data_IF_394446795621
#
_entry.id   IF_394446795621
#
_cell.length_a   1.000
_cell.length_b   1.000
_cell.length_c   1.000
_cell.angle_alpha   90.00
_cell.angle_beta   90.00
_cell.angle_gamma   90.00
#
_symmetry.space_group_name_H-M   'P 1'
#
loop_
_entity.id
_entity.type
_entity.pdbx_description
1 polymer ?
#
# COMPACT_ATOMS: atom_id res chain seq x y z
N UNK A 1 -0.42 12.62 0.26
CA UNK A 1 -1.99 12.42 -0.16
C UNK A 1 -2.96 12.54 0.53
N UNK A 2 -4.09 12.50 -0.12
CA UNK A 2 -5.27 12.25 0.24
C UNK A 2 -6.15 10.98 0.66
N UNK A 3 -6.65 11.05 1.39
CA UNK A 3 -7.27 9.11 2.10
C UNK A 3 -7.99 8.72 0.92
N UNK A 4 -8.99 9.68 0.41
CA UNK A 4 -9.33 8.81 -0.94
C UNK A 4 -8.75 8.31 -2.18
N UNK A 5 -7.65 9.16 -2.64
CA UNK A 5 -6.62 8.27 -3.56
C UNK A 5 -5.65 7.37 -3.28
N UNK A 6 -5.89 6.94 -1.66
CA UNK A 6 -5.42 5.98 -0.75
C UNK A 6 -6.23 4.87 -1.05
N UNK A 7 -7.18 4.57 -0.80
CA UNK A 7 -8.04 3.93 -0.91
C UNK A 7 -8.37 3.30 -2.69
N UNK A 8 -8.08 4.40 -3.41
CA UNK A 8 -8.70 3.82 -5.12
C UNK A 8 -7.48 3.00 -5.32
N UNK A 9 -5.89 3.49 -4.83
CA UNK A 9 -5.05 2.71 -4.84
C UNK A 9 -4.53 1.47 -4.33
N UNK A 10 -5.23 1.21 -3.21
CA UNK A 10 -5.37 -0.15 -2.56
C UNK A 10 -6.28 -0.96 -3.16
N UNK A 11 -7.04 -0.42 -3.66
CA UNK A 11 -8.20 -1.43 -4.32
C UNK A 11 -7.81 -1.52 -5.75
N UNK A 12 -6.82 -0.78 -6.52
CA UNK A 12 -6.49 -1.04 -7.65
C UNK A 12 -5.57 -2.31 -7.31
N UNK A 13 -4.76 -2.17 -6.21
CA UNK A 13 -3.66 -3.39 -6.10
C UNK A 13 -4.58 -4.75 -5.71
N UNK A 14 -5.75 -4.54 -4.74
CA UNK A 14 -6.16 -5.88 -4.45
C UNK A 14 -6.90 -6.68 -5.72
N UNK A 15 -7.76 -5.64 -6.77
CA UNK A 15 -7.96 -6.50 -7.40
C UNK A 15 -6.62 -7.06 -9.03
N UNK A 16 -5.64 -6.50 -8.33
CA UNK A 16 -4.63 -6.73 -9.28
C UNK A 16 -4.66 -5.60 -10.28
N UNK A 17 -5.13 -4.53 -10.55
CA UNK A 17 -5.36 -4.08 -12.23
C UNK A 17 -3.90 -3.26 -12.00
N UNK A 18 -3.48 -2.80 -10.79
CA UNK A 18 -1.82 -2.51 -10.76
C UNK A 18 -1.20 -3.99 -9.73
N UNK A 19 0.08 -4.08 -10.21
CA UNK A 19 0.83 -4.88 -9.46
C UNK A 19 1.74 -4.34 -8.28
N UNK A 20 2.07 -3.27 -8.70
CA UNK A 20 2.53 -2.27 -8.00
C UNK A 20 2.56 -0.88 -7.79
N UNK A 21 2.46 -0.36 -6.12
CA UNK A 21 2.01 0.97 -6.11
C UNK A 21 3.91 1.87 -5.20
N UNK A 22 4.58 2.64 -5.93
CA UNK A 22 5.72 3.59 -5.33
C UNK A 22 4.91 4.35 -4.61
N UNK A 23 5.12 4.45 -3.05
CA UNK A 23 4.72 5.59 -2.15
C UNK A 23 6.18 6.50 -1.98
N UNK A 24 6.19 7.62 -2.06
CA UNK A 24 7.43 8.60 -1.88
C UNK A 24 7.17 8.78 -0.01
N UNK A 25 8.64 9.20 0.17
CA UNK A 25 8.71 9.47 1.90
C UNK A 25 7.60 10.30 2.24
N UNK A 26 7.23 11.51 1.47
CA UNK A 26 6.76 12.63 2.23
C UNK A 26 4.69 11.89 2.23
N UNK A 27 4.40 11.14 1.43
CA UNK A 27 3.44 9.90 1.03
C UNK A 27 3.17 8.77 2.23
N UNK A 28 4.72 8.32 2.81
CA UNK A 28 4.39 6.90 3.22
C UNK A 28 3.90 7.22 4.90
N UNK A 29 3.33 8.11 5.47
CA UNK A 29 2.61 8.45 6.88
C UNK A 29 1.22 8.41 6.66
N UNK A 30 0.90 9.33 5.64
CA UNK A 30 -0.48 9.47 5.22
C UNK A 30 -0.99 7.47 4.88
N UNK A 31 0.14 7.33 3.54
CA UNK A 31 -0.55 5.86 2.93
C UNK A 31 -0.71 5.00 4.11
N UNK A 32 0.61 4.83 4.85
CA UNK A 32 0.05 3.47 6.00
C UNK A 32 -1.02 3.68 7.12
N UNK A 33 -1.31 5.02 7.50
CA UNK A 33 -2.02 5.65 8.46
C UNK A 33 -3.73 4.52 7.72
N UNK A 34 -4.37 5.12 6.57
CA UNK A 34 -5.29 3.79 5.68
C UNK A 34 -4.68 2.51 5.62
N UNK A 35 -3.44 2.61 5.22
CA UNK A 35 -3.44 0.73 4.69
C UNK A 35 -3.38 0.31 6.23
N UNK A 36 -3.45 0.59 7.55
CA UNK A 36 -3.42 -0.63 8.43
C UNK A 36 -4.46 -0.46 8.82
N UNK A 37 -5.72 0.63 8.63
CA UNK A 37 -7.27 0.45 8.95
C UNK A 37 -8.07 -0.94 7.81
N UNK A 38 -7.36 -1.41 6.80
CA UNK A 38 -8.11 -2.28 6.21
C UNK A 38 -7.89 -3.43 6.83
N UNK A 39 -9.65 -4.16 6.29
CA UNK A 39 -9.42 -5.44 6.62
C UNK A 39 -8.39 -6.40 6.30
N UNK A 40 -8.15 -6.59 4.75
CA UNK A 40 -6.97 -7.13 4.40
C UNK A 40 -6.08 -6.69 4.28
N UNK A 41 -5.54 -5.98 5.11
CA UNK A 41 -4.09 -4.88 5.58
C UNK A 41 -3.02 -6.05 5.55
N UNK A 42 -3.06 -7.15 5.87
CA UNK A 42 -1.96 -8.48 5.98
C UNK A 42 -1.88 -8.91 4.98
N UNK A 43 -2.65 -8.63 3.57
CA UNK A 43 -2.40 -9.17 2.56
C UNK A 43 -1.14 -8.16 1.43
N UNK A 44 -1.12 -7.01 2.07
CA UNK A 44 -0.34 -5.81 1.54
C UNK A 44 1.12 -6.24 2.38
N UNK A 45 1.99 -5.91 1.12
CA UNK A 45 3.33 -6.46 1.46
C UNK A 45 4.19 -4.96 0.70
N UNK A 46 4.92 -4.34 1.98
CA UNK A 46 5.48 -3.21 1.64
C UNK A 46 7.28 -3.15 1.70
N UNK A 47 7.68 -3.00 0.62
CA UNK A 47 9.31 -3.13 -0.13
C UNK A 47 9.83 -1.80 0.44
N UNK A 48 10.21 -1.45 1.82
CA UNK A 48 11.43 -0.47 2.09
C UNK A 48 12.29 -0.24 1.08
N UNK A 49 12.43 1.42 0.24
CA UNK A 49 13.44 1.20 -0.47
C UNK A 49 14.39 2.37 -0.01
N UNK A 50 15.62 2.60 -0.31
CA UNK A 50 16.85 3.51 -0.02
C UNK A 50 15.80 4.86 -0.45
N UNK A 51 15.89 5.85 1.05
CA UNK A 51 15.40 7.48 0.63
C UNK A 51 13.89 7.06 1.35
N UNK A 52 13.61 5.93 2.10
CA UNK A 52 12.42 6.42 3.22
C UNK A 52 11.14 6.51 2.19
N UNK A 53 11.56 5.82 0.97
CA UNK A 53 10.14 5.25 0.14
C UNK A 53 9.65 3.54 0.34
N UNK A 54 8.48 3.62 -0.29
CA UNK A 54 8.12 1.84 -0.14
C UNK A 54 7.46 1.82 -1.83
N UNK A 55 7.58 0.54 -1.60
CA UNK A 55 6.43 -0.19 -2.87
C UNK A 55 6.14 -0.59 -2.21
N UNK A 56 4.33 -0.93 -2.86
CA UNK A 56 3.33 -1.91 -1.87
C UNK A 56 2.91 -3.15 -3.03
N UNK A 57 2.95 -4.13 -2.89
CA UNK A 57 1.96 -5.34 -3.34
C UNK A 57 0.58 -5.58 -2.86
N UNK A 58 0.05 -6.40 -3.44
CA UNK A 58 -0.85 -7.36 -2.84
C UNK A 58 -0.70 -8.69 -2.96
N UNK A 59 -0.54 -9.34 -2.16
CA UNK A 59 -0.62 -10.90 -2.03
C UNK A 59 -1.38 -12.00 -2.25
N UNK A 60 -1.66 -12.74 -2.58
CA UNK A 60 -2.98 -13.68 -2.94
C UNK A 60 -3.31 -14.03 -1.63
N UNK A 61 -2.22 -14.39 -0.61
CA UNK A 61 -2.43 -15.14 0.24
C UNK A 61 -1.59 -14.13 2.17
N UNK A 62 -2.42 -14.19 2.54
CA UNK A 62 -1.79 -12.76 3.85
C UNK A 62 -0.66 -13.23 4.76
N UNK A 63 0.30 -12.28 4.64
CA UNK A 63 1.76 -12.62 5.57
C UNK A 63 1.22 -12.68 6.86
N UNK A 64 2.19 -13.58 7.41
CA UNK A 64 2.21 -14.18 8.59
C UNK A 64 2.18 -13.25 10.27
#
# INVERSE_FOLDING_TARGET
MKEEHIQEVLDQLKEGIISEYYVSKEDFLPFRSVLVKREDFKHFRGIAQRGGHAIYHYLKSPRS
#
